data_IF_409499495689
#
_entry.id   IF_409499495689
#
_cell.length_a   1.000
_cell.length_b   1.000
_cell.length_c   1.000
_cell.angle_alpha   90.00
_cell.angle_beta   90.00
_cell.angle_gamma   90.00
#
_symmetry.space_group_name_H-M   'P 1'
#
loop_
_entity.id
_entity.type
_entity.pdbx_description
1 polymer ?
#
# COMPACT_ATOMS: atom_id res chain seq x y z
N UNK A 1 3.29 -11.17 -53.58
CA UNK A 1 3.87 -11.17 -52.22
C UNK A 1 4.45 -9.79 -51.73
N UNK A 2 4.84 -8.68 -52.43
CA UNK A 2 5.43 -7.42 -52.15
C UNK A 2 4.00 -6.87 -51.15
N UNK A 3 3.21 -6.95 -51.60
CA UNK A 3 1.66 -6.08 -51.00
C UNK A 3 0.86 -6.95 -49.85
N UNK A 4 1.65 -8.40 -49.41
CA UNK A 4 0.75 -9.33 -48.81
C UNK A 4 1.86 -8.86 -47.36
N UNK A 5 2.96 -8.62 -47.78
CA UNK A 5 4.07 -8.91 -46.39
C UNK A 5 3.15 -7.20 -45.87
N UNK A 6 3.00 -6.33 -46.58
CA UNK A 6 2.59 -4.77 -46.27
C UNK A 6 1.30 -5.02 -45.26
N UNK A 7 0.16 -5.94 -45.61
CA UNK A 7 -0.99 -5.91 -44.72
C UNK A 7 -0.59 -6.90 -43.74
N UNK A 8 0.18 -7.78 -43.25
CA UNK A 8 0.37 -8.36 -42.51
C UNK A 8 1.68 -7.62 -41.71
N UNK A 9 2.23 -6.62 -41.64
CA UNK A 9 2.91 -5.83 -40.92
C UNK A 9 2.48 -4.37 -40.49
N UNK A 10 0.96 -4.11 -40.51
CA UNK A 10 0.36 -3.23 -40.16
C UNK A 10 -0.93 -4.15 -39.09
N UNK A 11 -1.35 -5.30 -39.36
CA UNK A 11 -1.66 -5.72 -38.19
C UNK A 11 -1.12 -6.39 -36.95
N UNK A 12 -0.08 -6.16 -36.74
CA UNK A 12 1.17 -6.44 -35.68
C UNK A 12 1.02 -5.17 -34.90
N UNK A 13 0.65 -4.18 -35.35
CA UNK A 13 0.85 -2.50 -34.49
C UNK A 13 -0.47 -2.55 -33.86
N UNK A 14 -1.88 -3.27 -34.02
CA UNK A 14 -2.95 -3.34 -33.23
C UNK A 14 -3.47 -4.08 -32.06
N UNK A 15 -2.10 -4.57 -31.83
CA UNK A 15 -2.53 -5.94 -30.57
C UNK A 15 -2.00 -5.29 -29.38
N UNK A 16 -1.29 -4.00 -29.68
CA UNK A 16 -0.66 -4.02 -28.45
C UNK A 16 -1.66 -2.72 -27.49
N UNK A 17 -2.57 -2.46 -27.68
CA UNK A 17 -2.83 -1.27 -27.28
C UNK A 17 -4.19 -2.26 -26.05
N UNK A 18 -4.02 -3.10 -25.04
CA UNK A 18 -4.77 -3.76 -24.71
C UNK A 18 -4.04 -3.72 -23.17
N UNK A 19 -3.53 -2.77 -22.72
CA UNK A 19 -3.08 -2.93 -21.11
C UNK A 19 -4.03 -2.10 -20.68
N UNK A 20 -5.65 -2.65 -20.10
CA UNK A 20 -6.62 -1.97 -19.08
C UNK A 20 -5.90 -2.25 -17.57
N UNK A 21 -5.05 -1.73 -17.17
CA UNK A 21 -4.76 -1.59 -16.29
C UNK A 21 -5.77 -0.48 -15.41
N UNK A 22 -6.70 -0.85 -14.78
CA UNK A 22 -7.49 -0.43 -13.90
C UNK A 22 -6.46 0.08 -12.86
N UNK A 23 -5.22 1.94 -13.38
CA UNK A 23 -4.89 2.23 -12.33
C UNK A 23 -6.03 3.07 -11.13
N UNK A 24 -6.48 2.68 -10.84
CA UNK A 24 -7.02 3.18 -9.12
C UNK A 24 -5.55 4.04 -8.85
N UNK A 25 -5.15 5.09 -9.10
CA UNK A 25 -3.99 6.25 -8.88
C UNK A 25 -4.00 5.96 -7.41
N UNK A 26 -2.61 5.91 -6.61
CA UNK A 26 -2.57 6.05 -5.44
C UNK A 26 -3.31 7.14 -4.94
N UNK A 27 -3.80 7.18 -3.88
CA UNK A 27 -3.81 8.54 -3.29
C UNK A 27 -2.96 9.16 -3.25
N UNK A 28 -3.02 10.69 -3.61
CA UNK A 28 -1.75 11.23 -3.38
C UNK A 28 -0.95 11.37 -1.98
N UNK A 29 -2.91 11.33 -1.24
CA UNK A 29 -1.86 11.37 0.08
C UNK A 29 -1.34 10.22 0.53
N UNK A 30 -1.05 9.16 1.02
CA UNK A 30 -0.15 8.51 0.74
C UNK A 30 1.42 8.56 0.64
N UNK A 31 1.32 8.61 -0.84
CA UNK A 31 2.33 9.15 -1.23
C UNK A 31 3.27 9.80 -0.45
N UNK A 32 4.95 9.28 -0.18
CA UNK A 32 5.57 9.73 0.65
C UNK A 32 6.82 8.66 1.77
N UNK A 33 7.25 9.33 2.75
CA UNK A 33 8.05 8.40 3.93
C UNK A 33 7.45 8.88 5.01
N UNK A 34 6.78 7.77 5.44
CA UNK A 34 6.17 7.67 7.01
C UNK A 34 7.34 7.16 8.31
N UNK A 35 7.13 7.38 8.73
CA UNK A 35 8.02 6.87 10.60
C UNK A 35 7.19 6.37 11.69
N UNK A 36 7.32 5.36 11.58
CA UNK A 36 6.57 4.48 12.74
C UNK A 36 6.26 5.24 14.00
N UNK A 37 4.94 5.55 14.87
CA UNK A 37 5.11 6.02 16.07
C UNK A 37 5.06 4.92 17.11
N UNK A 38 3.98 4.10 17.21
CA UNK A 38 3.49 3.14 17.56
C UNK A 38 2.61 2.07 17.14
N UNK A 39 2.24 0.59 17.73
CA UNK A 39 1.38 -0.30 17.05
C UNK A 39 0.49 -0.37 18.83
N UNK A 40 -0.74 -0.96 18.71
CA UNK A 40 -1.59 -1.05 19.69
C UNK A 40 -2.46 -2.33 19.45
N UNK A 41 -2.33 -3.23 20.47
CA UNK A 41 -3.09 -4.25 19.74
C UNK A 41 -2.89 -5.87 20.61
N UNK A 42 -3.15 -6.91 20.24
CA UNK A 42 -2.96 -8.29 20.80
C UNK A 42 -4.25 -8.69 21.80
N UNK A 43 -5.01 -9.70 22.44
CA UNK A 43 -5.27 -9.86 23.32
C UNK A 43 -5.13 -9.29 24.49
N UNK A 44 -3.76 -8.58 24.99
CA UNK A 44 -3.64 -7.96 25.97
C UNK A 44 -3.38 -6.44 25.52
N UNK A 45 -4.03 -6.25 24.60
CA UNK A 45 -3.73 -4.67 24.57
C UNK A 45 -2.61 -3.79 24.34
N UNK A 46 -1.47 -4.60 23.98
CA UNK A 46 0.03 -3.88 24.08
C UNK A 46 0.60 -2.83 23.18
N UNK A 47 0.73 -2.19 23.60
CA UNK A 47 1.93 -0.72 23.09
C UNK A 47 3.27 -1.16 22.71
N UNK A 48 3.48 -0.80 21.16
CA UNK A 48 5.21 -0.82 20.81
C UNK A 48 5.04 0.31 20.62
N UNK A 49 6.28 0.95 21.19
CA UNK A 49 7.23 2.05 20.43
C UNK A 49 8.33 2.18 20.17
N UNK A 50 9.22 3.15 19.30
CA UNK A 50 10.36 2.98 19.32
C UNK A 50 11.08 2.84 20.41
N UNK A 51 10.59 3.04 21.35
CA UNK A 51 11.50 3.37 22.69
C UNK A 51 11.17 1.80 23.38
N UNK A 52 10.19 1.12 23.47
CA UNK A 52 9.75 0.09 23.99
C UNK A 52 10.56 -1.16 23.29
N UNK A 53 10.66 -1.35 22.00
CA UNK A 53 11.17 -2.24 20.86
C UNK A 53 12.60 -1.79 20.68
N UNK A 54 13.28 -0.60 20.73
CA UNK A 54 14.72 -0.45 20.34
C UNK A 54 14.86 -0.63 18.77
N UNK A 55 13.60 -0.47 18.13
CA UNK A 55 13.52 -0.77 16.48
C UNK A 55 12.72 0.79 15.95
N UNK A 56 13.65 1.32 15.03
CA UNK A 56 12.59 2.48 14.00
C UNK A 56 11.91 1.85 12.70
N UNK A 57 10.78 2.02 12.54
CA UNK A 57 10.74 1.41 11.30
C UNK A 57 10.01 2.87 10.49
N UNK A 58 10.32 2.62 8.89
CA UNK A 58 9.68 3.74 7.97
C UNK A 58 9.42 2.47 6.98
N UNK A 59 8.18 3.57 6.30
CA UNK A 59 7.53 2.86 5.05
C UNK A 59 7.31 4.18 4.08
N UNK A 60 7.84 3.48 2.92
CA UNK A 60 7.93 4.97 1.49
C UNK A 60 6.96 3.68 1.17
N UNK A 61 6.81 5.08 0.37
CA UNK A 61 5.41 5.00 -0.70
C UNK A 61 5.47 5.77 -1.82
N UNK A 62 5.80 4.93 -2.87
CA UNK A 62 6.03 5.90 -4.49
C UNK A 62 5.21 6.67 -5.69
N UNK A 63 5.01 6.80 -5.97
CA UNK A 63 4.32 7.56 -7.78
C UNK A 63 3.90 6.15 -8.07
N UNK A 64 5.09 5.49 -8.55
CA UNK A 64 5.14 4.37 -9.65
C UNK A 64 4.18 3.12 -9.08
N UNK A 65 3.64 3.57 -7.59
CA UNK A 65 2.75 2.02 -6.77
C UNK A 65 3.66 1.05 -6.21
N UNK A 66 5.36 1.51 -6.13
CA UNK A 66 6.60 0.73 -5.24
C UNK A 66 6.39 0.97 -3.75
N UNK A 67 6.46 0.07 -3.13
CA UNK A 67 6.54 0.13 -1.48
C UNK A 67 8.23 -0.20 -1.18
N UNK A 68 8.66 0.15 0.44
CA UNK A 68 9.47 -0.13 0.84
C UNK A 68 9.53 0.12 2.10
N UNK A 69 9.40 -0.94 3.53
CA UNK A 69 9.91 -1.05 4.72
C UNK A 69 11.58 -0.81 4.86
N UNK A 70 11.89 -0.45 6.15
CA UNK A 70 12.93 -0.53 6.89
C UNK A 70 12.81 -0.66 7.72
N UNK A 71 13.78 -1.16 9.11
CA UNK A 71 14.23 -1.04 10.09
C UNK A 71 15.77 -0.69 10.80
N UNK A 72 15.62 0.07 11.25
CA UNK A 72 16.68 0.99 11.50
C UNK A 72 17.70 1.43 10.37
N UNK A 73 17.52 1.72 9.74
CA UNK A 73 17.93 1.73 7.76
C UNK A 73 18.45 1.08 7.38
N UNK A 74 17.90 -0.71 7.33
CA UNK A 74 17.62 -1.44 6.64
C UNK A 74 16.64 -2.17 5.94
N UNK A 75 16.82 -1.93 4.95
CA UNK A 75 15.85 -2.47 3.97
C UNK A 75 15.10 -4.00 4.61
N UNK A 76 13.98 -4.08 4.85
CA UNK A 76 13.18 -5.35 5.30
C UNK A 76 12.34 -5.85 4.44
N UNK A 77 11.82 -4.97 4.21
CA UNK A 77 10.63 -5.67 2.93
C UNK A 77 10.35 -4.50 1.51
N UNK A 78 10.55 -4.73 0.30
CA UNK A 78 9.93 -3.85 -0.98
C UNK A 78 9.00 -5.14 -1.82
N UNK A 79 8.15 -4.18 -2.29
CA UNK A 79 7.04 -4.64 -3.35
C UNK A 79 6.46 -3.80 -4.11
N UNK A 80 5.14 -4.22 -4.54
CA UNK A 80 4.38 -3.40 -5.05
C UNK A 80 2.96 -3.06 -4.06
N UNK A 81 2.67 -1.68 -3.88
CA UNK A 81 1.22 -1.56 -3.42
C UNK A 81 0.24 -1.03 -4.41
N UNK A 82 -1.29 -1.11 -3.94
CA UNK A 82 -2.58 -0.68 -4.07
C UNK A 82 -3.23 -0.44 -3.49
N UNK A 83 -4.80 0.79 -3.40
CA UNK A 83 -5.40 1.24 -2.59
C UNK A 83 -6.82 0.35 -3.17
N UNK A 84 -7.88 -0.09 -2.14
CA UNK A 84 -8.90 -0.81 -2.53
C UNK A 84 -10.02 0.35 -1.84
N UNK A 85 -10.69 1.69 -2.31
CA UNK A 85 -11.45 2.60 -1.90
C UNK A 85 -12.75 2.13 -1.38
N UNK A 86 -13.19 2.58 -0.06
CA UNK A 86 -14.92 1.88 0.34
C UNK A 86 -15.24 0.76 -0.01
N UNK A 87 -14.46 -0.21 0.38
CA UNK A 87 -14.20 -1.65 0.48
C UNK A 87 -15.42 -1.56 1.84
N UNK A 88 -16.14 -2.93 1.41
CA UNK A 88 -17.26 -3.10 2.61
C UNK A 88 -16.95 -4.21 3.74
N UNK A 89 -16.45 -3.50 4.51
CA UNK A 89 -15.86 -4.69 5.43
C UNK A 89 -17.11 -5.41 6.58
N UNK A 90 -17.85 -4.26 6.30
CA UNK A 90 -19.14 -5.24 7.04
C UNK A 90 -20.66 -4.72 6.17
N UNK A 91 -21.59 -5.27 6.62
CA UNK A 91 -22.38 -4.26 5.53
C UNK A 91 -22.64 -3.16 5.96
N UNK A 92 -22.85 -2.33 6.64
CA UNK A 92 -22.86 -0.81 6.92
C UNK A 92 -21.48 0.07 7.25
N UNK A 93 -20.67 -0.68 7.45
CA UNK A 93 -19.25 -0.26 7.10
C UNK A 93 -18.17 -0.77 6.01
N UNK A 94 -17.61 1.06 5.70
CA UNK A 94 -16.88 0.69 4.51
C UNK A 94 -15.49 1.11 4.62
N UNK A 95 -14.51 0.71 4.29
CA UNK A 95 -12.80 1.32 4.88
C UNK A 95 -12.22 1.35 3.64
N UNK A 96 -11.09 2.18 3.57
CA UNK A 96 -10.28 2.10 2.26
C UNK A 96 -9.20 0.74 2.79
N UNK A 97 -8.95 0.25 2.09
CA UNK A 97 -7.51 -1.06 2.29
C UNK A 97 -6.40 -0.93 1.02
N UNK A 98 -5.52 -1.12 1.72
CA UNK A 98 -4.15 -1.00 1.59
C UNK A 98 -3.85 -2.36 1.44
N UNK A 99 -3.06 -2.69 0.35
CA UNK A 99 -2.52 -4.12 -0.28
C UNK A 99 -1.29 -3.64 -0.26
N UNK A 100 -0.38 -4.77 0.39
CA UNK A 100 1.44 -4.68 0.08
C UNK A 100 1.32 -6.12 -0.43
N UNK A 101 1.62 -6.90 -1.33
CA UNK A 101 1.67 -8.24 -1.80
C UNK A 101 0.39 -8.34 -1.34
N UNK A 102 0.03 -10.21 -0.43
CA UNK A 102 -0.92 -10.68 -0.64
C UNK A 102 -1.34 -9.86 0.96
N UNK A 103 -0.68 -8.74 1.81
CA UNK A 103 -1.20 -8.64 3.02
C UNK A 103 -2.02 -7.73 2.70
N UNK A 104 -3.16 -7.54 3.49
CA UNK A 104 -4.66 -6.28 3.34
C UNK A 104 -4.37 -5.96 5.11
N UNK A 105 -4.55 -4.22 4.94
CA UNK A 105 -5.07 -3.41 5.91
C UNK A 105 -5.70 -2.70 6.00
N UNK A 106 -6.58 -1.93 6.31
CA UNK A 106 -7.68 -0.68 6.72
C UNK A 106 -6.33 0.67 6.97
N UNK A 107 -6.19 1.25 6.02
CA UNK A 107 -6.05 2.66 5.97
C UNK A 107 -7.02 3.65 5.96
N UNK A 108 -6.29 4.52 6.94
CA UNK A 108 -6.51 5.89 7.01
C UNK A 108 -6.16 6.94 6.31
N UNK A 109 -6.01 8.49 6.32
CA UNK A 109 -4.88 9.34 6.39
C UNK A 109 -5.82 10.88 6.59
N UNK A 110 -5.05 11.10 8.41
CA UNK A 110 -5.56 13.02 8.86
C UNK A 110 -4.56 13.33 8.71
N UNK A 111 -4.10 14.43 7.81
CA UNK A 111 -2.82 15.39 8.16
C UNK A 111 -2.30 14.56 7.43
N UNK A 112 -0.90 14.79 8.52
CA UNK A 112 0.34 14.13 8.62
C UNK A 112 0.38 12.87 9.41
N UNK A 113 -0.69 12.37 9.74
CA UNK A 113 -1.15 10.87 10.44
C UNK A 113 -1.77 10.13 9.57
N UNK A 114 -0.84 8.59 9.55
CA UNK A 114 -1.24 7.17 8.59
C UNK A 114 -1.55 5.98 9.91
N UNK A 115 -2.95 6.15 9.72
CA UNK A 115 -3.22 4.48 10.51
C UNK A 115 -3.13 3.74 9.63
N UNK A 116 -3.16 2.49 9.36
CA UNK A 116 -2.79 1.25 9.14
C UNK A 116 -3.64 0.21 10.38
N UNK A 117 -4.51 -0.55 9.74
CA UNK A 117 -5.14 -1.64 10.91
C UNK A 117 -5.39 -2.80 10.06
N UNK A 118 -4.99 -3.90 11.49
CA UNK A 118 -5.45 -5.54 10.86
C UNK A 118 -6.40 -5.63 10.10
N UNK A 119 -7.12 -6.11 9.36
CA UNK A 119 -7.88 -6.37 8.55
C UNK A 119 -8.55 -7.70 9.33
N UNK A 120 -9.76 -8.26 9.22
CA UNK A 120 -10.19 -9.13 10.01
C UNK A 120 -9.45 -10.37 10.97
N UNK A 121 -8.80 -9.31 11.63
CA UNK A 121 -8.13 -9.98 12.79
C UNK A 121 -8.74 -9.35 14.09
N UNK A 122 -9.72 -10.23 15.38
CA UNK A 122 -10.84 -9.73 16.22
C UNK A 122 -9.27 -8.80 17.88
N UNK A 123 -7.87 -9.67 17.44
CA UNK A 123 -6.97 -9.26 18.37
C UNK A 123 -6.26 -8.35 17.71
N UNK A 124 -6.28 -8.07 16.22
CA UNK A 124 -5.18 -7.02 15.35
C UNK A 124 -4.18 -6.05 15.83
N UNK A 125 -3.51 -5.54 15.51
CA UNK A 125 -2.66 -4.26 15.80
C UNK A 125 -2.77 -2.86 15.02
N UNK A 126 -3.19 -2.22 15.42
CA UNK A 126 -3.35 -0.93 14.59
C UNK A 126 -1.69 0.30 14.96
N UNK A 127 -1.61 0.04 13.73
CA UNK A 127 -0.26 0.90 13.46
C UNK A 127 -0.88 2.62 13.56
N UNK A 128 0.25 3.75 13.95
CA UNK A 128 0.42 5.16 13.63
C UNK A 128 1.85 5.34 13.34
N UNK A 129 1.61 6.27 12.17
CA UNK A 129 2.66 6.78 11.68
C UNK A 129 2.43 8.51 11.12
N UNK A 130 3.62 8.84 11.64
CA UNK A 130 3.76 10.20 10.95
C UNK A 130 4.43 10.49 9.84
N UNK A 131 4.05 11.66 8.74
CA UNK A 131 5.01 11.86 7.46
C UNK A 131 6.15 12.57 8.03
N UNK A 132 7.19 12.22 7.77
CA UNK A 132 8.56 12.54 7.57
C UNK A 132 8.40 13.43 6.37
N UNK A 133 9.03 15.07 6.79
CA UNK A 133 9.44 15.92 5.95
C UNK A 133 10.32 16.38 5.15
#
# INVERSE_FOLDING_TARGET
MRTFVSMVLALIILTAVSCKKSTQLPSNALIGKWRWVRSVGGIGGFTYTPQSTGNNFRDEFYADSTYKRFENDSLLIQGSYSIIKGYNYTPTQKVDVLKIGDWRSSISIKNDTLFIDDLFISDGFGDTYVRIR
#
